data_IF_708510799784
#
_entry.id   IF_708510799784
#
_cell.length_a   1.000
_cell.length_b   1.000
_cell.length_c   1.000
_cell.angle_alpha   90.00
_cell.angle_beta   90.00
_cell.angle_gamma   90.00
#
_symmetry.space_group_name_H-M   'P 1'
#
loop_
_entity.id
_entity.type
_entity.pdbx_description
1 polymer ?
#
# COMPACT_ATOMS: atom_id res chain seq x y z
N UNK A 1 -18.97 -21.84 -2.33
CA UNK A 1 -19.79 -21.21 -1.65
C UNK A 1 -20.27 -21.78 -0.35
N UNK A 2 -19.42 -21.17 0.84
CA UNK A 2 -19.62 -21.83 2.46
C UNK A 2 -19.28 -20.49 3.21
N UNK A 3 -20.70 -20.29 3.43
CA UNK A 3 -20.63 -19.34 4.72
C UNK A 3 -20.56 -19.87 5.99
N UNK A 4 -19.50 -19.52 6.86
CA UNK A 4 -19.61 -19.82 8.52
C UNK A 4 -20.21 -18.82 9.32
N UNK A 5 -21.25 -18.56 9.45
CA UNK A 5 -21.67 -17.92 10.57
C UNK A 5 -22.24 -18.60 11.70
N UNK A 6 -21.97 -18.21 12.78
CA UNK A 6 -22.61 -19.12 13.83
C UNK A 6 -22.85 -17.81 14.76
N UNK A 7 -24.10 -18.23 15.12
CA UNK A 7 -24.65 -17.00 15.89
C UNK A 7 -24.93 -17.46 17.36
N UNK A 8 -24.87 -16.33 18.49
CA UNK A 8 -26.01 -16.80 19.47
C UNK A 8 -25.36 -15.81 21.00
N UNK A 9 -25.77 -14.18 20.87
CA UNK A 9 -27.35 -14.01 21.11
C UNK A 9 -26.87 -14.14 23.01
N UNK A 10 -27.43 -12.66 23.58
CA UNK A 10 -28.25 -12.44 24.65
C UNK A 10 -28.05 -11.37 25.63
N UNK A 11 -28.91 -10.87 24.92
CA UNK A 11 -29.09 -9.32 25.98
C UNK A 11 -30.50 -9.33 26.84
N UNK A 12 -30.05 -8.46 28.20
CA UNK A 12 -31.01 -8.46 28.94
C UNK A 12 -32.04 -7.11 29.13
N UNK A 13 -33.44 -7.39 28.82
CA UNK A 13 -35.01 -6.30 28.93
C UNK A 13 -35.22 -6.22 30.56
N UNK A 14 -35.57 -5.54 31.01
CA UNK A 14 -35.92 -5.05 32.45
C UNK A 14 -37.07 -5.46 32.93
N UNK A 15 -37.71 -5.47 34.16
CA UNK A 15 -38.37 -5.61 35.38
C UNK A 15 -38.33 -5.57 36.93
N UNK A 16 -38.50 -4.77 37.60
CA UNK A 16 -38.88 -4.59 38.96
C UNK A 16 -40.38 -4.74 39.13
N UNK A 17 -40.86 -4.52 40.72
CA UNK A 17 -40.29 -4.07 42.00
C UNK A 17 -40.46 -5.21 42.99
N UNK A 18 -40.12 -5.03 44.38
CA UNK A 18 -40.55 -5.02 45.71
C UNK A 18 -39.50 -4.81 46.58
N UNK A 19 -39.80 -3.55 47.50
CA UNK A 19 -38.97 -2.83 48.25
C UNK A 19 -39.57 -3.29 49.96
N UNK A 20 -39.30 -3.23 51.06
CA UNK A 20 -38.04 -1.66 51.64
C UNK A 20 -37.07 -2.25 52.51
N UNK A 21 -36.56 -1.87 52.90
CA UNK A 21 -35.61 -1.58 53.74
C UNK A 21 -33.95 -0.52 54.22
N UNK A 22 -34.50 0.10 54.35
CA UNK A 22 -33.57 1.38 55.39
C UNK A 22 -31.67 1.87 55.19
N UNK A 23 -31.38 2.67 54.56
CA UNK A 23 -29.76 3.14 54.87
C UNK A 23 -29.41 4.04 54.40
N UNK A 24 -29.69 5.20 54.44
CA UNK A 24 -29.06 6.46 54.15
C UNK A 24 -27.73 7.18 54.35
N UNK A 25 -27.07 7.24 53.23
CA UNK A 25 -25.63 7.94 53.10
C UNK A 25 -25.18 8.71 51.38
N UNK A 26 -25.75 9.98 51.88
CA UNK A 26 -25.65 11.04 50.60
C UNK A 26 -23.83 10.77 50.72
N UNK A 27 -23.11 10.53 49.69
CA UNK A 27 -22.03 11.20 49.26
C UNK A 27 -22.15 11.94 47.66
N UNK A 28 -21.09 12.74 47.79
CA UNK A 28 -21.85 13.98 46.71
C UNK A 28 -21.24 13.50 44.43
N UNK A 29 -21.99 13.98 43.44
CA UNK A 29 -21.89 13.83 42.85
C UNK A 29 -20.79 14.97 42.38
N UNK A 30 -19.27 13.97 41.55
CA UNK A 30 -18.68 14.88 40.38
C UNK A 30 -19.19 14.97 39.32
N UNK A 31 -19.37 16.28 38.35
CA UNK A 31 -19.77 16.55 37.61
C UNK A 31 -18.52 17.20 36.64
N UNK A 32 -18.39 16.38 35.86
CA UNK A 32 -17.53 17.06 34.47
C UNK A 32 -15.41 16.92 34.87
N UNK A 33 -15.68 15.88 33.76
CA UNK A 33 -14.82 16.60 32.17
C UNK A 33 -14.79 15.41 31.18
N UNK A 34 -15.41 16.09 30.39
CA UNK A 34 -15.41 15.48 28.94
C UNK A 34 -14.02 16.19 28.38
N UNK A 35 -12.90 15.69 28.39
CA UNK A 35 -11.72 15.48 27.46
C UNK A 35 -12.23 15.55 26.08
N UNK A 36 -12.24 16.71 25.96
CA UNK A 36 -12.27 16.89 24.20
C UNK A 36 -10.83 16.22 23.61
N UNK A 37 -10.48 15.13 23.58
CA UNK A 37 -9.23 14.74 22.75
C UNK A 37 -9.21 15.68 21.59
N UNK A 38 -8.86 16.37 21.02
CA UNK A 38 -9.18 16.90 19.79
C UNK A 38 -8.29 15.80 18.87
N UNK A 39 -8.88 15.57 18.11
CA UNK A 39 -7.85 14.09 16.94
C UNK A 39 -6.76 15.15 16.57
N UNK A 40 -5.49 14.13 16.65
CA UNK A 40 -4.64 14.65 15.87
C UNK A 40 -4.81 14.92 14.56
N UNK A 41 -4.12 16.22 14.06
CA UNK A 41 -3.86 16.83 13.23
C UNK A 41 -4.23 15.87 11.50
N UNK A 42 -3.50 14.87 11.58
CA UNK A 42 -3.18 13.45 10.81
C UNK A 42 -4.47 12.64 10.74
N UNK A 43 -5.52 12.69 11.82
CA UNK A 43 -6.86 12.10 11.53
C UNK A 43 -8.16 12.29 10.74
N UNK A 44 -8.26 14.04 10.71
CA UNK A 44 -8.64 14.86 9.56
C UNK A 44 -8.14 14.32 8.07
N UNK A 45 -6.99 14.15 7.68
CA UNK A 45 -6.42 13.99 6.47
C UNK A 45 -7.24 12.38 6.06
N UNK A 46 -6.76 11.64 6.79
CA UNK A 46 -6.97 10.56 6.84
C UNK A 46 -8.53 9.64 6.69
N UNK A 47 -9.66 10.47 7.43
CA UNK A 47 -11.30 10.68 7.17
C UNK A 47 -12.00 10.57 5.77
N UNK A 48 -10.93 10.84 4.84
CA UNK A 48 -11.65 10.93 2.94
C UNK A 48 -11.00 10.03 2.67
N UNK A 49 -10.38 9.43 3.09
CA UNK A 49 -9.25 8.08 2.61
C UNK A 49 -10.42 6.89 2.85
N UNK A 50 -11.03 6.80 4.07
CA UNK A 50 -12.17 5.67 4.65
C UNK A 50 -13.12 5.63 3.77
N UNK A 51 -13.62 6.48 2.71
CA UNK A 51 -15.13 6.27 2.29
C UNK A 51 -14.72 6.26 0.38
N UNK A 52 -13.24 5.96 0.50
CA UNK A 52 -13.26 6.09 -1.11
C UNK A 52 -13.82 4.86 -1.63
N UNK A 53 -14.38 4.31 -2.60
CA UNK A 53 -15.00 3.54 -3.16
C UNK A 53 -13.63 2.20 -3.41
N UNK A 54 -14.27 0.85 -3.62
CA UNK A 54 -13.47 -0.02 -3.24
C UNK A 54 -12.25 -0.09 -3.04
N UNK A 55 -11.80 0.89 -2.42
CA UNK A 55 -10.68 0.69 -0.75
C UNK A 55 -11.11 -0.26 0.71
N UNK A 56 -10.70 -1.15 0.22
CA UNK A 56 -10.43 -1.84 1.74
C UNK A 56 -9.53 -2.13 2.85
N UNK A 57 -9.96 -2.10 3.87
CA UNK A 57 -8.05 -2.15 5.02
C UNK A 57 -8.83 -2.34 6.05
N UNK A 58 -10.18 -3.23 6.64
CA UNK A 58 -10.30 -3.80 7.56
C UNK A 58 -10.89 -5.10 7.34
N UNK A 59 -11.38 -5.93 8.47
CA UNK A 59 -11.53 -7.81 7.75
C UNK A 59 -12.95 -7.69 7.00
N UNK A 60 -12.28 -8.10 5.89
CA UNK A 60 -13.80 -7.76 4.48
C UNK A 60 -13.95 -8.79 3.75
N UNK A 61 -14.22 -8.70 2.58
CA UNK A 61 -14.03 -9.19 1.02
C UNK A 61 -14.96 -8.76 0.34
N UNK A 62 -14.43 -8.78 -0.92
CA UNK A 62 -15.13 -8.65 -1.95
C UNK A 62 -15.23 -9.27 -2.91
N UNK A 63 -15.82 -9.65 -4.59
CA UNK A 63 -15.71 -10.92 -5.40
C UNK A 63 -14.73 -11.14 -5.51
N UNK A 64 -13.15 -10.49 -5.50
CA UNK A 64 -12.05 -10.52 -6.37
C UNK A 64 -10.80 -10.52 -5.01
N UNK A 65 -11.02 -9.68 -4.38
CA UNK A 65 -10.35 -10.03 -2.58
C UNK A 65 -11.03 -10.57 -1.20
N UNK A 66 -10.29 -11.05 -0.91
CA UNK A 66 -10.58 -11.49 0.82
C UNK A 66 -9.35 -10.41 1.86
N UNK A 67 -9.66 -9.49 2.33
CA UNK A 67 -8.41 -9.27 4.03
C UNK A 67 -9.10 -9.87 5.18
N UNK A 68 -8.15 -10.03 5.77
CA UNK A 68 -8.15 -10.70 7.13
C UNK A 68 -6.93 -10.57 8.10
N UNK A 69 -7.11 -9.84 9.26
CA UNK A 69 -5.83 -10.01 10.15
C UNK A 69 -6.55 -10.04 11.55
N UNK A 70 -5.76 -10.80 12.42
CA UNK A 70 -5.91 -10.83 13.35
C UNK A 70 -4.80 -10.45 14.42
N UNK A 71 -5.38 -9.90 16.12
CA UNK A 71 -4.25 -10.25 16.77
C UNK A 71 -3.87 -10.85 17.57
N UNK A 72 -2.22 -10.77 17.57
CA UNK A 72 -2.29 -12.09 18.00
C UNK A 72 -1.97 -12.15 20.00
N UNK A 73 -0.65 -12.83 20.45
CA UNK A 73 -0.43 -12.24 21.65
C UNK A 73 0.38 -11.77 22.08
N UNK A 74 1.02 -11.14 21.22
CA UNK A 74 2.12 -9.83 21.53
C UNK A 74 1.64 -8.82 21.80
N UNK A 75 0.82 -7.98 22.40
CA UNK A 75 0.05 -7.26 22.69
C UNK A 75 -0.85 -6.11 21.05
N UNK A 76 -0.66 -5.09 21.01
CA UNK A 76 -1.47 -4.51 20.04
C UNK A 76 -1.39 -4.82 18.23
N UNK A 77 -1.64 -5.56 17.79
CA UNK A 77 -1.87 -5.78 16.00
C UNK A 77 -1.43 -4.52 15.43
N UNK A 78 0.26 -4.87 15.04
CA UNK A 78 1.06 -4.04 14.78
C UNK A 78 0.98 -4.28 13.07
N UNK A 79 -0.16 -5.16 12.32
CA UNK A 79 -0.18 -4.96 11.15
C UNK A 79 -0.83 -4.49 10.48
N UNK A 80 -1.20 -3.96 9.24
CA UNK A 80 -1.87 -3.25 8.77
C UNK A 80 -1.98 -4.02 6.91
N UNK A 81 -2.95 -3.86 6.03
CA UNK A 81 -3.43 -4.75 4.98
C UNK A 81 -4.50 -3.39 4.26
N UNK A 82 -4.62 -3.70 3.04
CA UNK A 82 -5.23 -2.93 1.81
C UNK A 82 -5.49 -3.70 0.76
N UNK A 83 -6.90 -3.54 0.18
CA UNK A 83 -6.69 -3.80 -1.36
C UNK A 83 -7.63 -2.45 -1.95
N UNK A 84 -7.26 -2.31 -2.68
CA UNK A 84 -7.70 -0.66 -3.70
C UNK A 84 -8.28 -0.76 -5.50
N UNK A 85 -9.64 -1.51 -5.40
CA UNK A 85 -10.11 -1.69 -6.32
C UNK A 85 -10.26 -0.29 -7.56
N UNK A 86 -10.11 -0.63 -8.77
CA UNK A 86 -10.30 0.14 -9.78
C UNK A 86 -9.12 1.71 -9.66
N UNK A 87 -7.71 0.86 -8.97
CA UNK A 87 -7.00 1.91 -8.29
C UNK A 87 -6.60 3.22 -9.25
N UNK A 88 -6.21 4.09 -9.37
CA UNK A 88 -5.95 5.41 -9.68
C UNK A 88 -7.09 5.68 -11.23
N UNK A 89 -7.79 5.00 -10.50
CA UNK A 89 -9.44 5.47 -11.52
C UNK A 89 -8.82 4.72 -12.70
N UNK A 90 -8.50 3.47 -12.49
CA UNK A 90 -8.43 2.88 -13.32
C UNK A 90 -9.27 1.66 -13.60
N UNK A 91 -10.14 1.10 -14.81
CA UNK A 91 -11.21 0.03 -14.68
C UNK A 91 -9.95 -1.18 -14.81
N UNK A 92 -10.26 -2.55 -13.90
CA UNK A 92 -9.66 -3.54 -13.49
C UNK A 92 -8.03 -3.52 -13.04
N UNK A 93 -8.02 -2.69 -12.50
CA UNK A 93 -6.66 -2.02 -11.54
C UNK A 93 -6.57 -2.29 -10.14
N UNK A 94 -5.81 -3.19 -9.71
CA UNK A 94 -5.78 -3.61 -8.33
C UNK A 94 -5.01 -3.13 -7.68
N UNK A 95 -5.17 -2.23 -6.59
CA UNK A 95 -3.57 -2.21 -5.67
C UNK A 95 -4.02 -3.05 -4.48
N UNK A 96 -3.03 -3.58 -4.29
CA UNK A 96 -2.76 -4.13 -2.55
C UNK A 96 -1.75 -4.07 -2.00
N UNK A 97 -1.41 -4.47 -0.36
CA UNK A 97 -0.74 -4.51 0.13
C UNK A 97 -0.91 -5.10 1.70
N UNK A 98 0.12 -5.23 2.16
CA UNK A 98 0.39 -6.43 3.30
C UNK A 98 1.96 -5.43 4.37
N UNK A 99 1.38 -4.72 5.49
CA UNK A 99 2.83 -3.87 6.22
C UNK A 99 2.91 -4.70 7.56
N UNK A 100 3.59 -5.71 8.11
CA UNK A 100 3.95 -5.50 9.38
C UNK A 100 4.79 -4.56 10.11
N UNK A 101 3.93 -4.09 10.86
CA UNK A 101 4.62 -3.42 12.02
C UNK A 101 5.47 -3.86 13.05
N UNK A 102 7.06 -2.93 13.40
CA UNK A 102 7.49 -3.01 14.69
C UNK A 102 7.96 -2.06 15.32
N UNK A 103 8.55 -2.59 16.64
CA UNK A 103 8.76 -1.77 17.23
C UNK A 103 7.71 -0.75 17.91
N UNK A 104 8.15 0.25 18.67
CA UNK A 104 7.12 0.59 19.66
C UNK A 104 5.40 1.48 19.16
N UNK A 105 5.83 1.75 17.62
CA UNK A 105 4.96 2.74 17.47
C UNK A 105 4.81 2.02 15.89
N UNK A 106 5.12 0.97 15.91
CA UNK A 106 4.87 -0.37 14.78
C UNK A 106 3.79 -0.08 13.26
N UNK A 107 2.45 -0.42 14.35
CA UNK A 107 1.28 0.00 14.31
C UNK A 107 0.56 0.92 13.77
N UNK A 108 1.43 2.37 13.67
CA UNK A 108 1.51 3.43 13.84
C UNK A 108 1.82 3.55 11.91
N UNK A 109 3.11 3.36 11.87
CA UNK A 109 3.58 3.44 11.20
C UNK A 109 3.76 2.58 9.64
N UNK A 110 3.02 1.27 9.87
CA UNK A 110 1.59 -0.11 9.38
C UNK A 110 0.56 0.97 8.39
N UNK A 111 0.02 1.77 9.19
CA UNK A 111 -1.30 2.13 8.64
C UNK A 111 -0.81 4.12 8.27
N UNK A 112 0.33 4.13 8.85
CA UNK A 112 0.48 5.65 8.10
C UNK A 112 0.69 5.12 6.44
N UNK A 113 2.07 4.14 6.02
CA UNK A 113 2.27 3.79 5.05
C UNK A 113 1.05 3.09 4.12
N UNK A 114 0.48 2.23 4.88
CA UNK A 114 -0.84 1.64 4.08
C UNK A 114 -1.74 2.51 3.42
N UNK A 115 -1.78 3.96 4.21
CA UNK A 115 -2.90 4.74 3.93
C UNK A 115 -2.02 6.08 2.62
N UNK A 116 -1.13 5.97 2.51
CA UNK A 116 -0.41 7.17 2.03
C UNK A 116 0.70 6.55 0.59
N UNK A 117 1.44 5.53 0.86
CA UNK A 117 1.99 4.44 -0.20
C UNK A 117 1.21 4.42 -1.49
N UNK A 118 -0.01 4.06 -1.52
CA UNK A 118 -0.48 4.06 -3.02
C UNK A 118 -0.86 5.15 -3.37
N UNK A 119 -1.28 6.32 -2.38
CA UNK A 119 -1.43 7.66 -3.06
C UNK A 119 -0.21 8.32 -3.79
N UNK A 120 1.53 7.99 -3.09
CA UNK A 120 2.37 8.58 -3.89
C UNK A 120 2.54 7.63 -5.00
N UNK A 121 2.02 6.21 -5.24
CA UNK A 121 2.24 5.09 -6.06
C UNK A 121 1.33 5.67 -7.25
N UNK A 122 0.29 6.25 -6.76
CA UNK A 122 -0.79 6.61 -8.50
C UNK A 122 -0.54 8.01 -8.80
N UNK A 123 0.33 8.93 -8.11
CA UNK A 123 0.80 9.90 -8.69
C UNK A 123 1.74 9.92 -9.33
N UNK A 124 3.33 9.08 -9.17
CA UNK A 124 4.51 8.87 -9.73
C UNK A 124 3.87 7.96 -10.94
N UNK A 125 2.68 7.22 -10.99
CA UNK A 125 2.17 6.29 -11.95
C UNK A 125 1.42 7.16 -13.02
N UNK A 126 0.84 8.75 -12.28
CA UNK A 126 -0.13 9.49 -14.13
C UNK A 126 1.29 10.16 -14.45
N UNK A 127 2.11 10.97 -13.61
CA UNK A 127 3.52 11.53 -14.22
C UNK A 127 4.09 10.68 -15.33
N UNK A 128 4.61 9.72 -14.95
CA UNK A 128 5.68 9.02 -15.75
C UNK A 128 4.69 8.71 -17.27
N UNK A 129 3.32 8.40 -17.39
CA UNK A 129 2.91 8.48 -18.40
C UNK A 129 2.72 9.74 -19.02
N UNK A 130 2.24 11.04 -18.52
CA UNK A 130 1.86 11.86 -19.09
C UNK A 130 3.38 12.74 -19.65
N UNK A 131 4.42 12.06 -18.91
CA UNK A 131 6.34 12.51 -19.55
C UNK A 131 6.07 12.19 -20.86
N UNK A 132 6.06 10.40 -20.64
CA UNK A 132 6.43 9.85 -22.28
C UNK A 132 5.06 10.48 -23.62
N UNK A 133 3.91 10.66 -22.65
CA UNK A 133 2.89 11.07 -23.75
C UNK A 133 3.71 12.83 -24.50
N UNK A 134 3.86 13.21 -23.57
CA UNK A 134 4.66 14.39 -24.32
C UNK A 134 6.11 14.27 -25.05
N UNK A 135 6.61 13.46 -24.44
CA UNK A 135 7.95 12.92 -25.44
C UNK A 135 7.90 12.75 -26.38
N UNK A 136 6.83 11.83 -26.82
CA UNK A 136 5.80 10.50 -28.05
C UNK A 136 5.47 12.13 -28.86
N UNK A 137 4.87 12.99 -28.41
CA UNK A 137 3.97 14.19 -28.88
C UNK A 137 5.21 14.61 -29.92
N UNK A 138 6.21 15.68 -29.38
CA UNK A 138 7.13 15.54 -29.54
C UNK A 138 8.31 15.60 -30.64
N UNK A 139 8.65 13.99 -30.57
CA UNK A 139 9.06 13.21 -31.07
C UNK A 139 8.50 13.42 -32.76
N UNK A 140 7.07 13.24 -32.80
CA UNK A 140 6.38 13.13 -33.81
C UNK A 140 6.12 14.61 -34.58
N UNK A 141 5.97 15.82 -33.83
CA UNK A 141 6.49 17.12 -34.54
C UNK A 141 7.81 17.04 -34.95
N UNK A 142 8.67 16.84 -34.22
CA UNK A 142 10.09 17.34 -34.96
C UNK A 142 10.23 16.25 -36.47
N UNK A 143 9.84 15.20 -35.98
CA UNK A 143 9.85 13.95 -37.46
C UNK A 143 9.23 14.77 -38.76
N UNK A 144 8.24 16.08 -38.68
CA UNK A 144 7.39 15.99 -39.55
C UNK A 144 8.09 17.72 -40.03
N UNK A 145 9.34 18.20 -39.36
CA UNK A 145 9.89 19.12 -40.38
C UNK A 145 11.34 18.70 -40.95
N UNK A 146 11.35 18.42 -41.99
CA UNK A 146 12.21 18.02 -42.94
C UNK A 146 12.24 18.98 -44.04
N UNK A 147 12.58 20.02 -44.31
CA UNK A 147 13.14 20.85 -45.17
C UNK A 147 14.71 22.11 -45.02
N UNK A 148 15.64 21.75 -45.58
CA UNK A 148 16.57 22.59 -46.26
C UNK A 148 17.94 22.91 -44.78
N UNK A 149 19.13 21.62 -45.35
CA UNK A 149 20.32 22.51 -45.58
C UNK A 149 21.25 23.10 -44.44
N UNK A 150 22.57 22.15 -44.42
CA UNK A 150 23.91 23.01 -43.72
C UNK A 150 23.86 24.09 -42.69
N UNK A 151 25.00 24.06 -41.82
CA UNK A 151 25.82 23.97 -41.46
C UNK A 151 26.79 23.59 -40.26
N UNK A 152 27.81 22.74 -40.72
CA UNK A 152 28.55 22.38 -39.85
C UNK A 152 29.41 22.98 -38.55
N UNK A 153 29.58 21.95 -37.32
CA UNK A 153 30.16 22.18 -36.59
C UNK A 153 31.04 20.78 -35.47
N UNK A 154 32.44 21.24 -35.80
CA UNK A 154 33.05 19.75 -34.98
C UNK A 154 33.42 20.30 -33.62
N UNK A 155 33.28 18.99 -32.64
CA UNK A 155 34.54 18.77 -31.63
C UNK A 155 34.26 17.58 -31.03
N UNK A 156 35.83 16.91 -30.41
CA UNK A 156 36.12 15.97 -30.35
C UNK A 156 36.19 15.53 -28.60
N UNK A 157 36.27 13.84 -28.49
CA UNK A 157 36.12 13.58 -27.05
C UNK A 157 35.08 13.14 -26.44
N UNK A 158 35.28 11.63 -25.65
CA UNK A 158 36.19 10.59 -25.30
C UNK A 158 34.86 9.72 -25.29
N UNK A 159 34.97 8.19 -25.99
CA UNK A 159 34.65 7.38 -25.16
C UNK A 159 34.96 7.35 -23.74
N UNK A 160 34.24 6.09 -22.83
CA UNK A 160 35.27 4.79 -22.53
C UNK A 160 33.96 3.26 -22.92
N UNK A 161 34.80 2.39 -23.90
CA UNK A 161 34.42 0.96 -24.24
C UNK A 161 34.99 0.08 -23.14
N UNK A 162 33.60 -1.07 -23.46
CA UNK A 162 34.23 -1.99 -22.68
C UNK A 162 33.01 -2.50 -21.65
N UNK A 163 31.51 -3.46 -21.65
CA UNK A 163 31.78 -4.78 -22.23
C UNK A 163 30.91 -5.69 -23.04
N UNK A 164 30.67 -5.86 -24.05
CA UNK A 164 29.54 -6.70 -24.43
C UNK A 164 29.41 -8.13 -23.60
N UNK A 165 27.72 -8.08 -22.93
CA UNK A 165 27.28 -9.20 -22.64
C UNK A 165 25.87 -8.68 -23.44
N UNK A 166 25.51 -9.52 -24.49
CA UNK A 166 24.31 -9.37 -24.94
C UNK A 166 23.28 -10.47 -24.75
N UNK A 167 22.52 -9.67 -23.65
CA UNK A 167 21.63 -10.23 -23.28
C UNK A 167 20.29 -9.57 -23.75
N UNK A 168 20.01 -10.50 -24.66
CA UNK A 168 18.33 -10.42 -25.33
C UNK A 168 17.66 -9.36 -24.51
N UNK A 169 17.80 -8.11 -24.24
CA UNK A 169 16.59 -7.46 -23.65
C UNK A 169 15.39 -7.83 -24.14
N UNK A 170 14.51 -8.74 -23.50
CA UNK A 170 13.41 -8.74 -23.52
C UNK A 170 12.63 -7.62 -23.48
N UNK A 171 12.18 -6.90 -24.53
CA UNK A 171 11.78 -5.49 -24.18
C UNK A 171 10.50 -5.48 -23.44
N UNK A 172 11.09 -5.51 -22.35
CA UNK A 172 9.85 -5.46 -21.19
C UNK A 172 8.72 -4.42 -21.62
N UNK A 173 7.37 -4.68 -21.61
CA UNK A 173 6.77 -3.29 -21.93
C UNK A 173 6.66 -2.48 -21.69
N UNK A 174 6.71 -0.79 -21.97
CA UNK A 174 6.79 0.06 -21.00
C UNK A 174 6.34 0.34 -20.04
N UNK A 175 5.20 -0.28 -19.84
CA UNK A 175 4.35 -0.13 -18.69
C UNK A 175 5.02 -0.74 -17.33
N UNK A 176 5.70 -2.35 -17.52
CA UNK A 176 6.55 -2.21 -16.07
C UNK A 176 7.57 -1.64 -15.98
N UNK A 177 8.53 -0.76 -16.81
CA UNK A 177 9.23 -0.06 -16.40
C UNK A 177 8.84 1.13 -15.77
N UNK A 178 7.65 1.74 -16.13
CA UNK A 178 6.64 3.22 -15.44
C UNK A 178 6.94 2.82 -14.07
N UNK A 179 5.67 1.20 -14.01
CA UNK A 179 5.02 0.96 -12.51
C UNK A 179 6.55 0.56 -12.15
N UNK A 180 7.80 0.24 -12.15
CA UNK A 180 9.04 -0.01 -11.91
C UNK A 180 9.24 1.25 -11.20
N UNK A 181 9.72 2.45 -11.35
CA UNK A 181 10.05 3.46 -11.62
C UNK A 181 8.56 4.10 -10.64
N UNK A 182 7.62 3.92 -10.58
CA UNK A 182 6.33 5.01 -9.58
C UNK A 182 7.09 4.02 -8.41
N UNK A 183 7.15 2.57 -8.72
CA UNK A 183 7.24 1.80 -7.44
C UNK A 183 8.49 2.40 -6.59
N UNK A 184 9.50 2.67 -7.24
CA UNK A 184 11.09 2.82 -6.41
C UNK A 184 10.92 4.07 -6.08
N UNK A 185 10.41 5.68 -6.78
CA UNK A 185 9.56 7.03 -6.56
C UNK A 185 9.27 6.66 -4.86
N UNK A 186 7.80 5.81 -4.91
CA UNK A 186 7.07 6.02 -4.36
C UNK A 186 7.32 5.39 -2.79
N UNK A 187 8.00 4.55 -2.70
CA UNK A 187 9.06 3.85 -1.20
C UNK A 187 9.66 5.26 -0.68
N UNK A 188 10.76 5.43 -1.89
CA UNK A 188 11.60 6.56 -1.39
C UNK A 188 10.94 7.74 -0.59
N UNK A 189 9.75 8.56 -1.47
CA UNK A 189 9.50 9.70 -0.88
C UNK A 189 8.61 9.01 0.26
N UNK A 190 8.48 7.66 0.04
CA UNK A 190 7.40 7.48 1.47
C UNK A 190 8.26 7.39 2.60
N UNK A 191 9.80 6.74 2.48
CA UNK A 191 10.79 6.60 3.40
C UNK A 191 11.32 7.85 4.26
N UNK A 192 11.36 8.77 3.14
CA UNK A 192 11.42 10.44 3.49
C UNK A 192 10.81 11.15 4.22
N UNK A 193 9.29 10.82 4.04
CA UNK A 193 7.93 11.58 4.90
C UNK A 193 7.88 10.78 6.62
N UNK A 194 8.49 9.61 6.37
CA UNK A 194 8.14 8.90 7.40
C UNK A 194 9.49 9.26 8.83
N UNK A 195 10.53 9.53 8.29
CA UNK A 195 11.72 10.52 9.19
C UNK A 195 11.61 11.78 9.44
N UNK A 196 10.84 12.25 8.44
CA UNK A 196 10.30 13.78 8.46
C UNK A 196 9.26 13.85 10.01
N UNK A 197 8.28 13.01 9.91
CA UNK A 197 7.29 12.53 10.90
C UNK A 197 7.62 13.16 12.58
N UNK A 198 7.03 13.97 12.67
CA UNK A 198 7.30 14.64 14.09
C UNK A 198 6.51 14.10 15.01
N UNK A 199 5.36 12.88 14.81
CA UNK A 199 4.86 12.81 15.52
C UNK A 199 4.66 11.49 16.11
N UNK A 200 5.57 10.40 14.89
CA UNK A 200 5.87 9.08 15.31
C UNK A 200 7.53 8.79 15.03
N UNK A 201 7.74 7.91 15.89
CA UNK A 201 9.04 8.08 15.64
C UNK A 201 9.66 6.88 15.52
N UNK A 202 9.91 6.81 14.39
CA UNK A 202 10.45 5.99 13.09
C UNK A 202 12.82 6.02 13.00
N UNK A 203 12.84 5.86 14.39
CA UNK A 203 13.77 5.64 14.75
C UNK A 203 14.07 4.19 15.39
N UNK A 204 13.37 4.04 16.26
CA UNK A 204 12.71 2.45 16.82
C UNK A 204 11.80 1.57 16.26
N UNK A 205 11.05 2.65 15.39
CA UNK A 205 9.49 1.81 14.82
C UNK A 205 10.07 1.55 13.18
N UNK A 206 9.23 0.56 12.84
CA UNK A 206 9.15 0.64 11.19
C UNK A 206 8.26 -0.43 10.71
N UNK A 207 7.98 -0.76 9.41
CA UNK A 207 7.22 -1.65 8.76
C UNK A 207 7.71 -2.47 7.81
N UNK A 208 7.42 -3.45 7.32
CA UNK A 208 7.22 -3.98 5.94
C UNK A 208 6.84 -3.52 5.07
N UNK A 209 6.79 -3.92 3.87
CA UNK A 209 5.60 -3.41 2.39
C UNK A 209 6.47 -4.52 1.33
N UNK A 210 4.85 -5.17 1.40
CA UNK A 210 4.72 -6.04 0.30
C UNK A 210 3.47 -5.85 -0.26
N UNK A 211 3.72 -5.02 -1.71
CA UNK A 211 2.60 -4.22 -2.35
C UNK A 211 2.68 -4.73 -4.10
N UNK A 212 1.31 -4.95 -4.17
CA UNK A 212 1.27 -5.23 -5.68
C UNK A 212 0.30 -4.43 -6.46
N UNK A 213 0.37 -4.40 -7.77
CA UNK A 213 -0.75 -3.80 -8.82
C UNK A 213 -0.91 -5.04 -9.88
N UNK A 214 -2.03 -5.46 -9.98
CA UNK A 214 -2.53 -6.03 -10.68
C UNK A 214 -3.61 -5.05 -11.47
N UNK A 215 -2.98 -5.34 -12.88
CA UNK A 215 -3.54 -4.81 -14.26
C UNK A 215 -4.00 -5.58 -15.34
N UNK A 216 -5.31 -6.05 -15.77
CA UNK A 216 -5.60 -6.63 -16.58
C UNK A 216 -4.77 -8.41 -16.09
N UNK A 217 -4.10 -8.95 -16.77
CA UNK A 217 -3.04 -10.02 -16.94
C UNK A 217 -1.53 -9.72 -16.40
N UNK A 218 -0.99 -8.67 -15.83
CA UNK A 218 0.05 -8.52 -15.29
C UNK A 218 -0.08 -7.88 -13.94
N UNK A 219 0.97 -8.34 -13.27
CA UNK A 219 1.16 -8.25 -12.33
C UNK A 219 2.78 -7.76 -11.81
N UNK A 220 2.56 -6.38 -10.79
CA UNK A 220 3.90 -5.60 -10.47
C UNK A 220 4.05 -6.21 -9.37
N UNK A 221 5.17 -5.98 -8.63
CA UNK A 221 5.29 -6.40 -6.62
C UNK A 221 6.54 -5.87 -6.82
N UNK A 222 5.38 -4.72 -5.40
CA UNK A 222 7.11 -3.98 -4.40
C UNK A 222 6.94 -4.67 -3.23
N UNK A 223 8.41 -5.26 -3.33
CA UNK A 223 8.81 -6.00 -1.80
C UNK A 223 10.12 -4.95 -1.33
N UNK A 224 10.03 -4.70 0.49
CA UNK A 224 10.24 -4.53 1.31
C UNK A 224 10.21 -4.92 2.70
N UNK A 225 11.45 -5.72 2.84
CA UNK A 225 11.11 -6.67 4.30
C UNK A 225 10.90 -8.12 4.16
N UNK A 226 10.67 -8.62 5.29
CA UNK A 226 10.37 -10.30 5.15
C UNK A 226 8.76 -10.73 5.09
N UNK A 227 7.85 -9.80 4.74
CA UNK A 227 6.94 -10.29 4.44
C UNK A 227 6.83 -11.09 2.99
N UNK A 228 5.70 -11.82 2.49
CA UNK A 228 5.85 -12.43 1.25
C UNK A 228 4.55 -12.42 0.45
N UNK A 229 4.79 -12.12 -0.77
CA UNK A 229 4.01 -12.55 -1.84
C UNK A 229 3.95 -14.22 -2.41
N UNK A 230 2.92 -15.23 -2.51
CA UNK A 230 3.26 -16.35 -2.86
C UNK A 230 1.54 -16.74 -4.10
N UNK A 231 1.78 -16.81 -5.16
CA UNK A 231 1.08 -16.90 -6.37
C UNK A 231 0.71 -18.39 -6.13
N UNK A 232 -0.81 -18.78 -5.85
CA UNK A 232 -1.29 -20.36 -6.43
C UNK A 232 -1.74 -20.47 -7.45
N UNK A 233 -1.02 -21.26 -8.12
CA UNK A 233 -1.57 -21.69 -9.24
C UNK A 233 -1.89 -23.33 -9.56
N UNK A 234 -2.12 -23.62 -11.09
CA UNK A 234 -2.28 -24.94 -11.36
C UNK A 234 -1.25 -25.26 -12.37
N UNK A 235 -0.66 -26.39 -12.10
CA UNK A 235 0.46 -27.39 -13.06
C UNK A 235 -0.44 -27.93 -14.41
N UNK A 236 0.35 -28.78 -14.89
CA UNK A 236 0.12 -29.21 -15.98
C UNK A 236 -1.04 -30.63 -15.32
N UNK A 237 -0.67 -30.48 -14.57
CA UNK A 237 -1.45 -32.52 -14.06
C UNK A 237 -2.74 -31.66 -13.13
N UNK A 238 -2.99 -30.35 -13.15
CA UNK A 238 -4.14 -30.18 -12.52
C UNK A 238 -3.82 -29.29 -10.99
N UNK A 239 -2.85 -29.74 -10.46
CA UNK A 239 -2.21 -29.86 -9.14
C UNK A 239 -2.42 -28.47 -8.56
N UNK A 240 -2.34 -28.23 -7.33
CA UNK A 240 -1.99 -26.83 -6.95
C UNK A 240 -0.72 -26.37 -6.38
N UNK A 241 -0.14 -25.69 -6.98
CA UNK A 241 1.45 -25.54 -6.73
C UNK A 241 1.32 -23.88 -6.40
N UNK A 242 2.71 -23.59 -5.33
CA UNK A 242 2.69 -22.63 -4.66
C UNK A 242 4.11 -21.89 -5.64
N UNK A 243 3.82 -20.54 -6.14
CA UNK A 243 4.89 -20.10 -7.02
C UNK A 243 5.54 -18.44 -6.02
N UNK A 244 6.21 -18.96 -5.24
CA UNK A 244 7.16 -17.69 -4.24
C UNK A 244 7.42 -16.39 -5.51
N UNK A 245 6.63 -15.55 -4.97
CA UNK A 245 6.84 -14.35 -6.11
C UNK A 245 7.69 -13.14 -5.63
N UNK A 246 8.21 -13.07 -4.25
CA UNK A 246 9.02 -12.19 -3.62
C UNK A 246 10.30 -12.93 -2.81
N UNK A 247 11.38 -12.36 -2.72
CA UNK A 247 11.82 -13.09 -1.99
C UNK A 247 12.77 -12.24 -0.58
N UNK A 248 12.43 -12.89 0.84
CA UNK A 248 12.32 -12.01 1.76
C UNK A 248 13.98 -10.80 1.83
N UNK A 249 13.98 -9.97 1.82
CA UNK A 249 14.72 -9.50 2.69
C UNK A 249 15.74 -8.95 4.25
N UNK A 250 16.54 -10.52 4.34
CA UNK A 250 16.99 -10.69 5.39
C UNK A 250 18.20 -10.49 5.48
N UNK A 251 18.74 -10.14 6.56
CA UNK A 251 20.16 -9.36 6.36
C UNK A 251 21.52 -10.67 5.91
N UNK A 252 20.95 -11.80 6.03
CA UNK A 252 22.44 -13.02 6.08
C UNK A 252 21.68 -13.20 4.55
N UNK A 253 21.05 -12.98 3.74
CA UNK A 253 20.97 -13.32 2.21
C UNK A 253 22.23 -12.40 1.64
N UNK A 254 22.37 -12.85 0.64
CA UNK A 254 23.24 -11.93 -0.34
C UNK A 254 22.76 -11.02 -0.81
#
# INVERSE_FOLDING_TARGET
MGSCFSAESRSPIPGSPSSPGLGIRKRKSSRKKLGSRNPSFDYRREEPLHRIPGRLFLNGSSEIASLFTQQGKKGTNQDAMIVWENFASRADTIFCGVFDGHGPYGHMVAKRVRDSLPLKLSSHWEVNITSEEVLREISINTAGSINSEDTSFVSADEEPRASADLEETEKFPEFFQTLKESFLKAFKVMDRELRMHATIDCFCSGTTAVTLIKQGQHLVIGNVGDSRAVLGTRDKDDSLVAMQLTVDLKPNLP
#
